data_IF_608442537934
#
_entry.id   IF_608442537934
#
_cell.length_a   1.000
_cell.length_b   1.000
_cell.length_c   1.000
_cell.angle_alpha   90.00
_cell.angle_beta   90.00
_cell.angle_gamma   90.00
#
_symmetry.space_group_name_H-M   'P 1'
#
loop_
_entity.id
_entity.type
_entity.pdbx_description
1 polymer ?
#
# COMPACT_ATOMS: atom_id res chain seq x y z
N UNK A 1 -8.06 -7.64 47.17
CA UNK A 1 -7.44 -6.16 46.68
C UNK A 1 -7.76 -5.79 45.01
N UNK A 2 -8.39 -4.81 44.98
CA UNK A 2 -9.04 -3.97 43.34
C UNK A 2 -7.45 -3.41 43.24
N UNK A 3 -7.25 -3.78 41.81
CA UNK A 3 -5.79 -3.36 41.25
C UNK A 3 -6.23 -2.05 40.64
N UNK A 4 -5.54 -1.16 41.14
CA UNK A 4 -5.89 0.43 41.08
C UNK A 4 -5.32 0.30 39.44
N UNK A 5 -6.83 0.58 38.66
CA UNK A 5 -6.58 1.07 37.61
C UNK A 5 -5.36 1.76 36.86
N UNK A 6 -4.22 1.43 36.52
CA UNK A 6 -3.02 2.69 36.67
C UNK A 6 -3.51 3.64 34.87
N UNK A 7 -3.50 4.83 35.20
CA UNK A 7 -3.71 5.20 33.98
C UNK A 7 -2.62 5.80 33.41
N UNK A 8 -2.43 5.38 31.95
CA UNK A 8 -1.25 5.46 31.40
C UNK A 8 -1.39 7.17 30.79
N UNK A 9 -0.46 7.99 30.89
CA UNK A 9 -0.62 9.18 30.28
C UNK A 9 0.29 9.03 28.77
N UNK A 10 -0.49 9.08 27.87
CA UNK A 10 -0.10 9.55 26.40
C UNK A 10 -0.21 10.47 26.14
N UNK A 11 0.68 11.36 25.30
CA UNK A 11 1.13 12.49 25.37
C UNK A 11 1.63 12.40 23.82
N UNK A 12 1.83 13.58 22.87
CA UNK A 12 2.43 13.62 21.85
C UNK A 12 2.98 15.24 21.66
N UNK A 13 4.18 15.41 21.74
CA UNK A 13 4.94 16.79 22.28
C UNK A 13 5.73 16.99 20.74
N UNK A 14 5.28 16.81 19.64
CA UNK A 14 5.91 17.54 18.23
C UNK A 14 5.23 18.52 17.76
N UNK A 15 5.88 19.15 16.62
CA UNK A 15 5.53 20.49 16.36
C UNK A 15 5.03 20.00 15.08
N UNK A 16 4.13 20.82 14.50
CA UNK A 16 3.83 20.77 13.12
C UNK A 16 4.62 21.73 12.59
N UNK A 17 4.92 22.75 12.59
CA UNK A 17 6.17 23.99 11.79
C UNK A 17 7.42 23.35 11.95
N UNK A 18 8.09 22.48 12.78
CA UNK A 18 8.92 21.60 13.04
C UNK A 18 8.65 20.16 11.83
N UNK A 19 7.74 19.43 11.94
CA UNK A 19 7.62 18.51 10.61
C UNK A 19 7.32 19.11 9.46
N UNK A 20 6.69 20.26 9.31
CA UNK A 20 6.34 20.63 8.22
C UNK A 20 7.85 20.80 7.25
N UNK A 21 9.01 21.35 7.93
CA UNK A 21 10.19 21.62 7.98
C UNK A 21 11.20 20.34 7.36
N UNK A 22 10.69 19.32 8.19
CA UNK A 22 11.44 17.93 7.77
C UNK A 22 10.87 17.43 6.37
N UNK A 23 9.63 17.77 6.28
CA UNK A 23 8.94 16.94 5.25
C UNK A 23 8.70 17.43 4.22
N UNK A 24 9.51 18.96 4.18
CA UNK A 24 9.27 19.68 3.07
C UNK A 24 10.50 19.82 2.28
N UNK A 25 11.83 19.47 3.32
CA UNK A 25 13.50 18.92 2.86
C UNK A 25 12.96 17.80 2.33
N UNK A 26 12.15 16.56 2.80
CA UNK A 26 12.36 15.01 2.64
C UNK A 26 11.89 15.28 1.26
N UNK A 27 10.82 16.19 1.06
CA UNK A 27 9.97 15.65 -0.49
C UNK A 27 10.76 16.57 -1.89
N UNK A 28 11.31 17.73 -1.46
CA UNK A 28 12.54 18.57 -1.98
C UNK A 28 13.64 17.18 -2.28
N UNK A 29 14.49 17.40 -1.92
CA UNK A 29 15.58 15.44 -1.97
C UNK A 29 14.96 14.51 -2.56
N UNK A 30 13.88 13.87 -2.16
CA UNK A 30 13.51 12.57 -2.68
C UNK A 30 12.96 13.14 -4.58
N UNK A 31 12.58 14.38 -4.67
CA UNK A 31 12.46 14.58 -6.29
C UNK A 31 13.36 15.20 -6.87
N UNK A 32 14.94 15.92 -5.95
CA UNK A 32 15.73 15.91 -6.82
C UNK A 32 16.42 14.44 -7.37
N UNK A 33 16.22 13.69 -6.08
CA UNK A 33 17.00 12.07 -6.27
C UNK A 33 16.33 10.99 -6.96
N UNK A 34 15.07 11.39 -7.73
CA UNK A 34 14.43 10.87 -8.39
C UNK A 34 14.03 9.70 -7.33
N UNK A 35 13.73 9.89 -6.21
CA UNK A 35 12.76 8.75 -5.39
C UNK A 35 13.93 8.00 -5.03
N UNK A 36 15.22 8.25 -5.01
CA UNK A 36 16.03 7.65 -4.07
C UNK A 36 16.01 8.15 -2.56
N UNK A 37 16.16 9.14 -2.60
CA UNK A 37 16.48 9.50 -1.20
C UNK A 37 14.92 9.03 -0.48
N UNK A 38 13.82 8.69 -0.75
CA UNK A 38 13.08 8.11 -0.17
C UNK A 38 13.24 7.73 1.22
N UNK A 39 13.68 6.49 0.76
CA UNK A 39 14.43 5.56 2.09
C UNK A 39 14.96 6.11 3.48
N UNK A 40 15.55 7.80 2.79
CA UNK A 40 16.00 8.25 4.04
C UNK A 40 15.23 9.36 5.01
N UNK A 41 14.02 9.64 3.92
CA UNK A 41 13.06 10.41 4.01
C UNK A 41 11.86 9.70 5.59
N UNK A 42 11.99 8.18 4.80
CA UNK A 42 11.05 7.61 5.64
C UNK A 42 11.78 7.48 7.17
N UNK A 43 12.76 7.33 7.32
CA UNK A 43 13.42 6.88 8.54
C UNK A 43 13.67 8.15 9.39
N UNK A 44 13.54 9.25 9.18
CA UNK A 44 13.80 10.30 9.54
C UNK A 44 12.79 10.77 10.04
N UNK A 45 11.45 10.81 9.35
CA UNK A 45 10.11 10.95 9.62
C UNK A 45 9.86 9.64 10.79
N UNK A 46 9.98 8.60 10.90
CA UNK A 46 9.89 8.11 11.92
C UNK A 46 10.18 8.03 13.18
N UNK A 47 11.65 8.24 13.12
CA UNK A 47 12.49 8.64 14.26
C UNK A 47 11.65 10.19 14.55
N UNK A 48 11.15 11.06 13.70
CA UNK A 48 10.39 12.00 14.25
C UNK A 48 9.49 12.07 15.50
N UNK A 49 8.31 11.38 14.48
CA UNK A 49 7.13 10.75 15.32
C UNK A 49 7.23 10.30 16.55
N UNK A 50 8.15 9.18 16.88
CA UNK A 50 8.48 8.16 17.77
C UNK A 50 9.21 9.02 18.77
N UNK A 51 9.94 9.56 18.66
CA UNK A 51 11.07 10.26 19.33
C UNK A 51 9.65 11.58 20.59
N UNK A 52 9.03 11.84 19.71
CA UNK A 52 8.14 12.82 19.90
C UNK A 52 6.67 12.05 20.70
N UNK A 53 6.86 10.70 20.55
CA UNK A 53 5.46 10.15 21.22
C UNK A 53 6.05 9.21 22.11
N UNK A 54 5.03 10.32 23.86
CA UNK A 54 5.70 9.65 25.03
C UNK A 54 4.05 8.86 25.98
N UNK A 55 4.62 8.18 25.87
CA UNK A 55 3.88 7.03 26.65
C UNK A 55 4.28 6.86 28.50
N UNK A 56 3.79 7.28 29.32
CA UNK A 56 4.33 7.15 30.81
C UNK A 56 5.88 7.43 31.28
N UNK A 57 6.11 8.59 30.48
CA UNK A 57 7.41 9.30 31.39
C UNK A 57 8.58 8.83 30.05
N UNK A 58 8.25 7.49 29.01
CA UNK A 58 9.57 7.41 28.21
C UNK A 58 8.56 7.77 26.73
N UNK A 59 9.45 7.90 25.69
CA UNK A 59 9.40 7.74 23.96
C UNK A 59 9.67 6.60 23.45
N UNK A 60 8.66 6.61 22.79
CA UNK A 60 9.10 5.39 21.55
C UNK A 60 10.70 5.87 21.10
N UNK A 61 11.00 4.36 20.38
CA UNK A 61 12.31 4.49 19.68
C UNK A 61 12.10 3.87 18.54
N UNK A 62 13.07 4.42 17.08
CA UNK A 62 12.89 3.71 15.89
C UNK A 62 14.53 3.20 15.23
N UNK A 63 14.85 2.30 15.41
CA UNK A 63 16.28 1.76 15.26
C UNK A 63 16.92 1.53 13.90
N UNK A 64 15.49 1.85 12.89
CA UNK A 64 16.03 1.25 11.58
C UNK A 64 17.02 2.06 10.66
N UNK A 65 17.74 1.57 9.71
CA UNK A 65 18.10 2.08 9.09
C UNK A 65 17.97 2.49 7.74
N UNK A 66 18.04 3.51 6.45
CA UNK A 66 17.73 3.72 5.73
C UNK A 66 17.68 2.47 4.47
N UNK A 67 18.99 1.77 4.79
CA UNK A 67 19.40 0.80 3.64
C UNK A 67 19.13 -0.83 3.15
N UNK A 68 17.99 -0.74 4.82
CA UNK A 68 16.93 -1.80 5.06
C UNK A 68 16.14 -1.55 4.04
N UNK A 69 15.37 -0.39 4.17
CA UNK A 69 14.68 0.02 3.11
C UNK A 69 14.43 0.06 1.46
N UNK A 70 15.49 0.43 1.20
CA UNK A 70 16.55 0.49 -0.07
C UNK A 70 15.91 -0.44 -0.93
N UNK A 71 16.18 -2.04 -0.99
CA UNK A 71 15.47 -3.20 -1.65
C UNK A 71 14.38 -3.44 -1.54
N UNK A 72 13.65 -3.18 -0.68
CA UNK A 72 11.81 -3.10 -1.03
C UNK A 72 11.52 -1.82 -2.03
N UNK A 73 12.09 -0.88 -1.74
CA UNK A 73 11.63 0.42 -3.31
C UNK A 73 12.02 -0.14 -4.53
N UNK A 74 13.57 -0.62 -4.74
CA UNK A 74 13.88 -0.74 -5.79
C UNK A 74 12.73 -2.36 -6.40
N UNK A 75 12.58 -3.63 -6.00
CA UNK A 75 11.54 -4.33 -6.22
C UNK A 75 10.61 -3.94 -6.48
N UNK A 76 9.91 -3.18 -5.84
CA UNK A 76 8.51 -2.12 -6.07
C UNK A 76 8.75 -1.51 -7.35
N UNK A 77 9.59 -0.70 -7.57
CA UNK A 77 10.08 -0.09 -9.00
C UNK A 77 10.21 -0.64 -10.36
N UNK A 78 10.97 -1.82 -9.80
CA UNK A 78 11.23 -2.87 -10.68
C UNK A 78 9.84 -3.47 -11.31
N UNK A 79 9.15 -4.07 -10.42
CA UNK A 79 7.99 -4.38 -10.61
C UNK A 79 7.01 -3.58 -11.74
N UNK A 80 6.75 -2.09 -10.94
CA UNK A 80 6.38 -1.01 -11.82
C UNK A 80 6.48 -0.54 -13.34
N UNK A 81 7.94 -0.92 -13.18
CA UNK A 81 8.19 -0.80 -15.21
C UNK A 81 8.26 -2.16 -15.62
N UNK A 82 7.94 -2.94 -15.41
CA UNK A 82 7.99 -4.35 -16.20
C UNK A 82 6.46 -4.46 -16.04
N UNK A 83 5.41 -3.86 -15.49
CA UNK A 83 4.46 -3.23 -15.20
C UNK A 83 3.93 -2.67 -16.50
N UNK A 84 4.24 -1.76 -16.44
CA UNK A 84 4.15 -0.48 -17.53
C UNK A 84 4.49 -0.89 -19.08
N UNK A 85 5.73 -1.42 -19.01
CA UNK A 85 6.23 -2.28 -19.76
C UNK A 85 5.60 -3.13 -20.87
N UNK A 86 5.13 -4.05 -19.94
CA UNK A 86 4.38 -5.10 -20.58
C UNK A 86 2.97 -4.47 -21.00
N UNK A 87 2.09 -3.51 -20.43
CA UNK A 87 1.03 -2.90 -21.08
C UNK A 87 1.47 -2.36 -22.09
N UNK A 88 2.65 -2.19 -22.47
CA UNK A 88 3.10 -1.27 -24.11
C UNK A 88 3.27 -2.57 -24.99
N UNK A 89 3.67 -3.24 -24.25
CA UNK A 89 4.49 -4.47 -25.32
C UNK A 89 4.35 -5.45 -25.47
N UNK A 90 3.35 -5.89 -24.81
CA UNK A 90 2.44 -7.51 -24.44
C UNK A 90 1.67 -7.35 -23.46
N UNK A 91 0.65 -7.00 -23.97
CA UNK A 91 -0.84 -6.43 -23.25
C UNK A 91 -1.09 -7.85 -22.20
N UNK A 92 -0.83 -8.98 -23.09
CA UNK A 92 -1.49 -10.00 -21.94
C UNK A 92 -0.72 -10.28 -20.77
N UNK A 93 0.49 -9.96 -20.97
CA UNK A 93 1.45 -10.03 -19.88
C UNK A 93 1.05 -9.18 -18.81
N UNK A 94 0.39 -8.27 -19.24
CA UNK A 94 -0.27 -7.20 -17.74
C UNK A 94 -1.25 -7.55 -16.70
N UNK A 95 -2.02 -8.86 -17.45
CA UNK A 95 -3.00 -9.51 -16.33
C UNK A 95 -1.46 -10.54 -15.40
N UNK A 96 -0.87 -10.97 -16.49
CA UNK A 96 0.29 -11.70 -15.32
C UNK A 96 0.85 -10.75 -14.18
N UNK A 97 1.27 -9.96 -14.53
CA UNK A 97 1.82 -8.99 -13.87
C UNK A 97 0.73 -8.48 -12.67
N UNK A 98 -0.31 -8.36 -12.27
CA UNK A 98 -1.61 -7.63 -11.89
C UNK A 98 -1.68 -9.32 -11.09
N UNK A 99 -1.20 -9.89 -11.20
CA UNK A 99 -1.57 -11.59 -10.06
C UNK A 99 -0.58 -11.69 -9.46
N UNK A 100 1.16 -11.50 -9.97
CA UNK A 100 2.34 -11.30 -9.25
C UNK A 100 1.66 -10.32 -8.47
N UNK A 101 1.67 -9.44 -8.65
CA UNK A 101 1.64 -8.40 -7.77
C UNK A 101 0.52 -8.14 -6.62
N UNK A 102 -0.72 -9.03 -7.09
CA UNK A 102 -2.10 -9.12 -6.21
C UNK A 102 -1.50 -10.46 -5.09
N UNK A 103 -0.38 -11.63 -5.33
CA UNK A 103 0.08 -12.40 -4.26
C UNK A 103 1.00 -11.87 -3.76
N UNK A 104 2.12 -11.11 -4.39
CA UNK A 104 3.18 -10.20 -3.14
C UNK A 104 2.62 -9.45 -2.40
N UNK A 105 1.69 -8.99 -2.65
CA UNK A 105 1.11 -8.07 -1.71
C UNK A 105 1.12 -7.79 -0.24
N UNK A 106 0.21 -9.34 -0.09
CA UNK A 106 -0.45 -10.13 1.39
C UNK A 106 1.36 -10.09 2.12
N UNK A 107 2.11 -10.50 1.35
CA UNK A 107 3.56 -10.98 1.54
C UNK A 107 4.48 -9.64 2.26
N UNK A 108 4.44 -8.91 1.34
CA UNK A 108 4.96 -7.41 1.27
C UNK A 108 4.31 -6.89 2.85
N UNK A 109 3.32 -6.53 3.26
CA UNK A 109 2.56 -5.75 3.89
C UNK A 109 3.07 -6.79 5.31
N UNK A 110 3.09 -8.29 5.23
CA UNK A 110 3.49 -8.98 6.34
C UNK A 110 4.48 -9.22 7.19
N UNK A 111 6.13 -8.79 6.18
CA UNK A 111 6.94 -8.51 6.09
C UNK A 111 7.22 -6.61 6.36
N UNK A 112 6.59 -5.86 6.25
CA UNK A 112 6.54 -4.64 6.58
C UNK A 112 6.01 -4.48 7.75
N UNK A 113 5.53 -5.35 8.55
CA UNK A 113 4.82 -5.27 10.07
C UNK A 113 5.99 -5.73 10.82
N UNK A 114 6.45 -6.82 10.77
CA UNK A 114 7.23 -7.26 11.05
C UNK A 114 8.42 -6.64 11.08
N UNK A 115 9.01 -6.39 10.66
CA UNK A 115 10.22 -5.03 10.62
C UNK A 115 9.78 -3.85 11.16
N UNK A 116 8.46 -3.61 10.94
CA UNK A 116 8.29 -2.48 11.93
C UNK A 116 8.69 -2.46 13.58
N UNK A 117 7.56 -3.85 13.73
CA UNK A 117 7.77 -4.14 15.87
C UNK A 117 9.04 -4.41 15.87
N UNK A 118 10.21 -5.00 14.90
CA UNK A 118 11.67 -5.66 15.43
C UNK A 118 12.29 -3.96 15.39
N UNK A 119 12.23 -3.02 14.61
CA UNK A 119 13.39 -1.72 14.86
C UNK A 119 12.23 -0.81 15.86
N UNK A 120 11.40 -1.11 16.27
CA UNK A 120 10.38 -0.54 17.13
C UNK A 120 10.83 -0.85 18.85
N UNK A 121 11.11 0.23 19.58
CA UNK A 121 11.29 -0.30 21.21
C UNK A 121 10.57 1.09 21.86
N UNK A 122 10.49 0.55 23.32
CA UNK A 122 9.78 1.54 24.37
C UNK A 122 10.50 0.65 25.59
N UNK A 123 11.32 1.76 26.23
CA UNK A 123 12.00 1.93 27.39
C UNK A 123 12.94 0.75 26.88
N UNK A 124 13.44 0.92 26.09
CA UNK A 124 14.89 -0.48 25.67
C UNK A 124 13.78 -1.54 25.18
N UNK A 125 12.94 -1.88 25.45
CA UNK A 125 12.32 -3.79 25.29
C UNK A 125 11.66 -3.58 23.90
N UNK A 126 12.07 -4.09 22.79
CA UNK A 126 11.55 -4.40 21.13
C UNK A 126 10.16 -5.05 21.14
N UNK A 127 9.48 -4.65 20.10
CA UNK A 127 8.39 -4.66 19.71
C UNK A 127 8.72 -6.20 18.97
N UNK A 128 7.96 -7.10 18.91
CA UNK A 128 7.64 -8.49 17.82
C UNK A 128 6.49 -8.80 17.87
N UNK A 129 6.91 -8.87 16.17
CA UNK A 129 5.56 -9.60 15.75
C UNK A 129 5.00 -10.47 15.76
N UNK A 130 3.82 -11.33 16.06
CA UNK A 130 3.96 -12.86 16.19
C UNK A 130 2.28 -12.94 14.66
N UNK A 131 2.23 -12.42 14.10
CA UNK A 131 1.45 -13.21 13.15
C UNK A 131 1.76 -13.41 12.26
N UNK A 132 0.93 -14.73 11.23
CA UNK A 132 1.09 -15.74 10.27
C UNK A 132 1.15 -14.89 9.14
N UNK A 133 2.32 -15.09 8.13
CA UNK A 133 1.72 -14.77 6.40
C UNK A 133 0.35 -15.46 6.47
N UNK A 134 0.03 -16.68 6.64
CA UNK A 134 -1.64 -17.19 6.45
C UNK A 134 -2.42 -16.10 6.98
N UNK A 135 -2.57 -14.94 7.92
CA UNK A 135 -3.21 -14.25 7.75
C UNK A 135 -3.31 -13.56 6.83
N UNK A 136 -2.46 -12.91 6.66
CA UNK A 136 -2.44 -11.98 5.60
C UNK A 136 -2.98 -12.30 4.17
N UNK A 137 -2.86 -13.22 4.25
CA UNK A 137 -3.38 -14.37 2.52
C UNK A 137 -4.64 -14.29 3.03
N UNK A 138 -5.02 -14.90 4.18
CA UNK A 138 -6.51 -14.86 4.42
C UNK A 138 -7.62 -13.19 4.10
N UNK A 139 -6.73 -12.38 4.94
CA UNK A 139 -7.20 -11.27 4.66
C UNK A 139 -7.27 -10.69 4.04
N UNK A 140 -6.80 -10.22 2.95
CA UNK A 140 -5.78 -9.21 2.20
C UNK A 140 -6.23 -9.82 0.66
N UNK A 141 -6.67 -11.21 0.53
CA UNK A 141 -6.79 -11.52 -0.75
C UNK A 141 -7.75 -12.61 -0.99
N UNK A 142 -7.76 -13.77 -0.02
CA UNK A 142 -9.33 -14.66 -0.08
C UNK A 142 -10.14 -14.01 0.51
N UNK A 143 -10.18 -13.05 1.29
CA UNK A 143 -11.81 -12.67 2.15
C UNK A 143 -12.39 -11.73 1.09
N UNK A 144 -11.58 -10.71 0.54
CA UNK A 144 -12.64 -9.80 -0.85
C UNK A 144 -12.36 -10.63 -1.99
N UNK A 145 -11.91 -12.11 -2.40
CA UNK A 145 -12.26 -12.77 -3.23
C UNK A 145 -13.30 -13.13 -3.24
N UNK A 146 -13.87 -13.65 -1.62
CA UNK A 146 -14.95 -14.25 -1.23
C UNK A 146 -16.16 -13.40 -1.60
N UNK A 147 -16.07 -12.15 -1.10
CA UNK A 147 -16.90 -11.61 -0.58
C UNK A 147 -17.25 -11.25 -2.34
N UNK A 148 -16.52 -10.64 -3.29
CA UNK A 148 -16.56 -10.39 -4.43
C UNK A 148 -17.55 -11.45 -5.29
N UNK A 149 -17.02 -12.75 -4.86
CA UNK A 149 -17.54 -14.18 -4.95
C UNK A 149 -19.03 -14.29 -5.14
N UNK A 150 -19.43 -14.23 -3.98
CA UNK A 150 -20.58 -13.81 -3.14
C UNK A 150 -21.53 -12.78 -3.69
N UNK A 151 -21.35 -11.93 -4.04
CA UNK A 151 -21.94 -10.52 -4.74
C UNK A 151 -22.24 -11.19 -5.89
N UNK A 152 -20.93 -11.47 -6.50
CA UNK A 152 -21.45 -11.89 -7.96
C UNK A 152 -22.07 -13.12 -8.39
N UNK A 153 -22.05 -14.30 -7.26
CA UNK A 153 -23.09 -15.34 -7.64
C UNK A 153 -24.21 -14.92 -7.30
N UNK A 154 -24.91 -13.82 -6.08
CA UNK A 154 -26.29 -13.47 -5.88
C UNK A 154 -26.39 -12.40 -6.86
N UNK A 155 -26.07 -11.75 -7.70
CA UNK A 155 -26.30 -11.22 -8.81
C UNK A 155 -26.79 -12.35 -9.86
N UNK A 156 -25.89 -12.95 -10.08
CA UNK A 156 -26.19 -14.16 -10.99
C UNK A 156 -27.68 -14.89 -10.69
N UNK A 157 -27.68 -15.12 -9.57
CA UNK A 157 -29.03 -16.23 -8.78
C UNK A 157 -30.13 -15.38 -8.93
N UNK A 158 -30.26 -13.86 -8.96
CA UNK A 158 -30.93 -13.44 -8.89
C UNK A 158 -31.93 -13.13 -9.98
N UNK A 159 -31.13 -13.82 -11.33
CA UNK A 159 -31.80 -13.19 -12.92
C UNK A 159 -31.60 -11.72 -13.34
N UNK A 160 -30.97 -10.84 -12.45
CA UNK A 160 -30.78 -9.57 -12.40
C UNK A 160 -29.43 -9.28 -13.04
N UNK A 161 -28.69 -10.21 -14.02
CA UNK A 161 -27.25 -10.13 -14.88
C UNK A 161 -27.15 -8.58 -14.97
N UNK A 162 -26.27 -7.50 -14.77
CA UNK A 162 -26.56 -6.53 -15.33
C UNK A 162 -26.60 -6.40 -16.72
N UNK A 163 -27.54 -6.52 -17.65
CA UNK A 163 -27.91 -6.63 -19.21
C UNK A 163 -26.97 -5.43 -19.95
N UNK A 164 -25.95 -5.05 -19.61
CA UNK A 164 -25.54 -3.77 -20.21
C UNK A 164 -25.68 -3.20 -21.75
N UNK A 165 -26.13 -4.04 -22.50
CA UNK A 165 -26.77 -3.88 -23.56
C UNK A 165 -27.87 -3.46 -23.67
N UNK A 166 -28.89 -3.32 -22.59
CA UNK A 166 -30.16 -2.43 -22.12
C UNK A 166 -29.95 -1.33 -21.70
N UNK A 167 -28.87 -1.34 -21.07
CA UNK A 167 -28.14 0.14 -20.64
C UNK A 167 -27.84 0.89 -21.93
N UNK A 168 -26.60 0.51 -22.62
CA UNK A 168 -26.48 0.48 -24.11
C UNK A 168 -27.71 1.45 -24.34
N UNK A 169 -28.34 0.50 -25.21
CA UNK A 169 -29.02 1.01 -26.17
C UNK A 169 -30.33 1.89 -25.99
N UNK A 170 -30.75 1.66 -24.75
CA UNK A 170 -31.49 2.99 -24.02
C UNK A 170 -31.53 4.20 -23.75
N UNK A 171 -29.59 4.55 -24.26
CA UNK A 171 -29.03 5.64 -24.20
C UNK A 171 -28.53 6.06 -25.77
N UNK A 172 -28.03 5.01 -26.71
CA UNK A 172 -27.17 5.54 -28.16
C UNK A 172 -28.56 5.29 -29.26
N UNK A 173 -27.97 6.70 -29.73
CA UNK A 173 -28.71 7.20 -31.20
C UNK A 173 -27.53 6.30 -31.99
N UNK A 174 -27.86 6.34 -33.40
CA UNK A 174 -26.54 5.87 -34.47
C UNK A 174 -25.00 6.56 -34.17
N UNK A 175 -24.63 7.82 -33.87
CA UNK A 175 -23.75 8.64 -33.75
C UNK A 175 -23.09 8.03 -31.91
N UNK A 176 -24.28 7.81 -31.17
CA UNK A 176 -23.35 7.79 -29.90
C UNK A 176 -23.38 5.92 -30.09
N UNK A 177 -23.13 4.66 -31.02
CA UNK A 177 -22.82 3.36 -30.75
C UNK A 177 -21.26 3.79 -31.27
N UNK A 178 -20.75 5.19 -32.31
CA UNK A 178 -19.64 5.07 -32.86
C UNK A 178 -18.76 5.28 -31.24
N UNK A 179 -20.06 6.20 -30.23
CA UNK A 179 -19.06 7.16 -29.28
C UNK A 179 -19.22 5.23 -28.10
N UNK A 180 -20.07 4.89 -28.04
CA UNK A 180 -19.79 3.85 -27.14
C UNK A 180 -18.50 2.70 -27.32
N UNK A 181 -18.09 2.31 -28.94
CA UNK A 181 -16.66 1.54 -29.44
C UNK A 181 -15.81 2.57 -29.00
N UNK A 182 -15.56 3.92 -29.07
CA UNK A 182 -14.54 5.08 -28.45
C UNK A 182 -14.53 4.69 -26.89
N UNK A 183 -15.66 4.36 -26.34
CA UNK A 183 -15.81 4.74 -24.54
C UNK A 183 -15.08 3.32 -24.12
N UNK A 184 -15.26 1.95 -25.25
CA UNK A 184 -14.63 0.69 -24.61
C UNK A 184 -13.40 0.55 -24.89
N UNK A 185 -12.67 1.53 -26.42
CA UNK A 185 -11.39 1.85 -26.37
C UNK A 185 -10.91 2.67 -25.88
N UNK A 186 -11.21 3.40 -25.06
CA UNK A 186 -11.02 4.37 -23.98
C UNK A 186 -11.04 3.76 -22.38
N UNK A 187 -11.80 2.73 -22.28
CA UNK A 187 -11.71 1.79 -21.10
C UNK A 187 -10.56 1.27 -20.39
N UNK A 188 -9.51 0.66 -21.54
CA UNK A 188 -8.63 -0.03 -21.48
C UNK A 188 -7.76 1.59 -21.23
N UNK A 189 -7.46 2.21 -21.16
CA UNK A 189 -6.26 3.06 -20.62
C UNK A 189 -6.86 3.42 -19.40
N UNK A 190 -8.12 4.33 -19.71
CA UNK A 190 -8.63 4.18 -18.25
C UNK A 190 -8.35 3.04 -16.74
N UNK A 191 -8.49 2.23 -17.15
CA UNK A 191 -8.43 0.78 -16.52
C UNK A 191 -7.05 0.76 -16.15
N UNK A 192 -6.51 0.77 -17.20
CA UNK A 192 -4.82 1.01 -17.08
C UNK A 192 -4.43 2.32 -16.32
N UNK A 193 -4.43 3.50 -16.40
CA UNK A 193 -4.58 4.41 -15.23
C UNK A 193 -5.35 4.14 -13.88
N UNK A 194 -6.21 3.65 -13.88
CA UNK A 194 -6.72 3.81 -12.36
C UNK A 194 -6.31 2.63 -11.68
N UNK A 195 -5.71 1.03 -12.24
CA UNK A 195 -4.99 0.26 -11.82
C UNK A 195 -3.74 0.55 -11.27
N UNK A 196 -3.01 1.70 -11.98
CA UNK A 196 -1.83 2.25 -11.89
C UNK A 196 -1.79 3.12 -11.03
N UNK A 197 -2.85 3.99 -10.97
CA UNK A 197 -3.02 4.48 -9.50
C UNK A 197 -2.77 3.73 -8.23
N UNK A 198 -3.88 2.71 -7.87
CA UNK A 198 -3.49 1.93 -7.11
C UNK A 198 -2.01 1.20 -7.31
N UNK A 199 -1.84 0.79 -8.01
CA UNK A 199 -0.51 0.02 -7.90
C UNK A 199 0.62 1.07 -7.49
N UNK A 200 0.70 2.58 -7.87
CA UNK A 200 1.56 3.46 -7.63
C UNK A 200 1.19 3.65 -6.27
N UNK A 201 -0.20 3.96 -5.98
CA UNK A 201 -0.61 4.21 -3.98
C UNK A 201 -0.45 2.88 -2.79
N UNK A 202 -0.64 1.80 -3.51
CA UNK A 202 0.11 0.28 -2.67
C UNK A 202 1.68 0.58 -3.17
N UNK A 203 2.40 0.97 -3.92
CA UNK A 203 3.86 0.85 -3.87
C UNK A 203 4.31 1.71 -2.84
N UNK A 204 3.85 3.23 -2.76
CA UNK A 204 4.14 4.25 -1.83
C UNK A 204 3.87 4.06 -1.15
N UNK A 205 2.82 3.19 -0.47
CA UNK A 205 2.21 2.91 0.96
C UNK A 205 3.66 2.11 1.91
N UNK A 206 3.77 2.59 3.27
CA UNK A 206 4.69 2.49 4.14
C UNK A 206 5.33 1.19 4.22
N UNK A 207 4.37 -0.23 3.48
CA UNK A 207 4.40 -1.80 3.82
C UNK A 207 5.63 -2.32 3.04
N UNK A 208 6.06 -1.86 2.00
CA UNK A 208 7.67 -2.26 1.28
C UNK A 208 8.83 -2.69 2.06
N UNK A 209 8.52 -2.28 3.34
CA UNK A 209 9.85 -1.73 4.14
C UNK A 209 10.90 -3.04 4.15
N UNK A 210 11.10 -4.17 3.92
CA UNK A 210 12.47 -4.99 4.25
C UNK A 210 12.31 -5.95 2.97
N UNK A 211 13.64 -6.24 2.62
CA UNK A 211 13.82 -7.22 1.93
C UNK A 211 14.58 -8.62 2.95
N UNK A 212 15.56 -7.66 3.80
CA UNK A 212 16.65 -7.90 4.54
C UNK A 212 16.35 -8.63 5.78
N UNK A 213 16.42 -10.12 6.19
CA UNK A 213 16.78 -10.48 7.78
C UNK A 213 18.10 -10.51 8.01
N UNK A 214 18.33 -9.09 8.58
CA UNK A 214 19.48 -9.89 9.34
C UNK A 214 18.91 -9.12 10.92
N UNK A 215 18.71 -10.10 11.45
CA UNK A 215 19.16 -10.66 12.85
C UNK A 215 20.59 -10.72 13.41
#
# INVERSE_FOLDING_TARGET
MSAMEKQLNFTFTGSNSEYFKIWLVNTLLTVLTLGIYSAWATVRTKRYFYGNTWLDGANFEYHATPLQILPGRILVLLMLGIYLLSAQFFPPGTYIMLIIIAVVLPWAIWRGLQFNANVSSYRNIRFRFNGTPSHAYWLLLLLPMLLLGIVTLGFMLSGNLPNWDSYIAFQTTPDEASAAGALQEAMLPLFVLGSSAYVIAALFFPYWQTLYNRY
#
